data_IF_749299604955
#
_entry.id   IF_749299604955
#
_cell.length_a   1.000
_cell.length_b   1.000
_cell.length_c   1.000
_cell.angle_alpha   90.00
_cell.angle_beta   90.00
_cell.angle_gamma   90.00
#
_symmetry.space_group_name_H-M   'P 1'
#
loop_
_entity.id
_entity.type
_entity.pdbx_description
1 polymer ?
#
# COMPACT_ATOMS: atom_id res chain seq x y z
N UNK A 1 -18.23 23.32 -3.08
CA UNK A 1 -16.85 23.93 -2.90
C UNK A 1 -15.99 22.64 -3.33
N UNK A 2 -15.07 23.49 -4.64
CA UNK A 2 -13.82 22.62 -5.78
C UNK A 2 -12.89 23.02 -4.00
N UNK A 3 -11.84 21.77 -3.60
CA UNK A 3 -10.76 21.74 -2.75
C UNK A 3 -9.73 21.99 -3.66
N UNK A 4 -9.24 22.18 -5.33
CA UNK A 4 -8.63 22.69 -5.72
C UNK A 4 -8.20 24.20 -5.90
N UNK A 5 -9.59 25.26 -5.84
CA UNK A 5 -9.71 26.06 -6.06
C UNK A 5 -9.51 27.02 -4.42
N UNK A 6 -9.57 25.96 -3.55
CA UNK A 6 -9.48 26.16 -2.45
C UNK A 6 -7.94 26.53 -1.88
N UNK A 7 -7.24 26.06 -2.65
CA UNK A 7 -5.95 25.48 -3.01
C UNK A 7 -5.30 26.61 -3.88
N UNK A 8 -5.40 27.33 -4.49
CA UNK A 8 -5.05 28.21 -5.40
C UNK A 8 -4.68 27.41 -6.53
N UNK A 9 -5.52 26.24 -7.31
CA UNK A 9 -4.80 25.05 -8.14
C UNK A 9 -5.88 25.27 -9.18
N UNK A 10 -6.25 24.99 -10.37
CA UNK A 10 -6.94 24.49 -11.27
C UNK A 10 -6.87 23.17 -11.72
N UNK A 11 -6.08 23.05 -11.49
CA UNK A 11 -6.03 21.20 -11.73
C UNK A 11 -5.44 20.51 -10.63
N UNK A 12 -5.65 18.98 -10.75
CA UNK A 12 -4.83 18.23 -10.00
C UNK A 12 -3.31 17.90 -10.43
N UNK A 13 -2.56 17.89 -9.15
CA UNK A 13 -1.17 17.71 -9.07
C UNK A 13 -0.90 16.04 -10.37
N UNK A 14 0.08 16.57 -10.97
CA UNK A 14 0.28 15.52 -12.09
C UNK A 14 -0.20 14.49 -12.94
N UNK A 15 -1.67 15.49 -12.66
CA UNK A 15 -2.43 14.83 -13.91
C UNK A 15 -2.38 14.46 -15.47
N UNK A 16 -1.45 15.18 -16.05
CA UNK A 16 -1.18 15.46 -17.19
C UNK A 16 0.37 14.43 -17.21
N UNK A 17 0.93 14.15 -16.32
CA UNK A 17 1.67 13.15 -15.80
C UNK A 17 1.32 11.58 -16.46
N UNK A 18 -0.08 11.40 -15.63
CA UNK A 18 -0.82 10.44 -15.34
C UNK A 18 -1.04 10.30 -16.48
N UNK A 19 -2.21 10.70 -17.49
CA UNK A 19 -3.15 10.70 -18.78
C UNK A 19 -1.54 10.09 -19.55
N UNK A 20 -0.56 10.68 -19.65
CA UNK A 20 0.58 10.61 -20.30
C UNK A 20 1.25 9.56 -20.46
N UNK A 21 1.20 8.45 -18.83
CA UNK A 21 1.64 7.37 -18.59
C UNK A 21 0.88 6.25 -18.47
N UNK A 22 -0.38 6.60 -18.23
CA UNK A 22 -1.41 6.10 -17.39
C UNK A 22 -1.32 4.16 -18.28
N UNK A 23 -1.64 4.37 -19.26
CA UNK A 23 -1.19 2.82 -20.56
C UNK A 23 -0.08 2.03 -19.99
N UNK A 24 1.16 2.67 -20.13
CA UNK A 24 1.99 1.90 -19.60
C UNK A 24 2.20 1.70 -17.94
N UNK A 25 1.85 2.55 -17.27
CA UNK A 25 1.65 2.11 -15.92
C UNK A 25 0.33 1.12 -15.88
N UNK A 26 -0.70 1.14 -16.55
CA UNK A 26 -1.13 -0.12 -16.39
C UNK A 26 -1.13 -1.11 -16.95
N UNK A 27 -0.20 -1.36 -18.30
CA UNK A 27 0.44 -2.56 -18.62
C UNK A 27 1.37 -2.99 -17.43
N UNK A 28 2.18 -1.92 -17.04
CA UNK A 28 3.34 -2.98 -16.57
C UNK A 28 2.59 -3.19 -14.66
N UNK A 29 1.81 -2.67 -14.12
CA UNK A 29 1.30 -3.19 -13.01
C UNK A 29 0.33 -4.52 -13.42
N UNK A 30 -0.57 -4.32 -14.38
CA UNK A 30 -0.85 -5.81 -14.60
C UNK A 30 -0.62 -6.95 -14.60
N UNK A 31 0.55 -7.00 -15.62
CA UNK A 31 2.10 -7.48 -15.42
C UNK A 31 2.69 -8.67 -14.14
N UNK A 32 2.52 -7.38 -13.13
CA UNK A 32 3.51 -7.29 -12.25
C UNK A 32 3.00 -8.41 -10.74
N UNK A 33 3.60 -8.52 -10.49
CA UNK A 33 3.73 -9.31 -8.61
C UNK A 33 4.06 -8.46 -7.63
N UNK A 34 3.77 -8.11 -7.32
CA UNK A 34 3.65 -6.48 -6.00
C UNK A 34 3.35 -6.61 -4.84
N UNK A 35 4.17 -6.56 -3.92
CA UNK A 35 3.98 -6.38 -2.27
C UNK A 35 3.78 -5.36 -1.98
N UNK A 36 3.00 -5.02 -0.72
CA UNK A 36 2.97 -3.51 -0.57
C UNK A 36 2.70 -3.75 1.95
N UNK A 37 4.42 -3.53 1.88
CA UNK A 37 4.65 -3.59 3.55
C UNK A 37 4.07 -2.35 3.86
N UNK A 38 3.15 -2.56 4.77
CA UNK A 38 2.45 -1.11 5.94
C UNK A 38 1.28 -0.33 5.13
N UNK A 39 0.31 -1.90 4.34
CA UNK A 39 -0.21 -1.60 3.27
C UNK A 39 -1.48 -0.77 3.95
N UNK A 40 -1.68 -1.46 4.96
CA UNK A 40 -3.63 -1.32 5.86
C UNK A 40 -3.40 0.60 6.62
N UNK A 41 -2.04 1.03 6.58
CA UNK A 41 -2.13 2.60 6.91
C UNK A 41 -2.13 3.32 6.01
N UNK A 42 -2.56 4.39 6.45
CA UNK A 42 -3.26 5.89 5.60
C UNK A 42 -2.64 6.03 4.35
N UNK A 43 -1.27 6.02 4.12
CA UNK A 43 -0.92 6.26 2.59
C UNK A 43 -0.89 4.61 2.12
N UNK A 44 -0.01 3.76 3.03
CA UNK A 44 -0.34 2.42 2.24
C UNK A 44 -1.90 1.84 1.64
N UNK A 45 -2.94 2.58 1.86
CA UNK A 45 -4.90 2.09 1.48
C UNK A 45 -4.60 2.73 0.38
N UNK A 46 -3.76 4.18 0.15
CA UNK A 46 -4.00 4.75 -1.05
C UNK A 46 -3.08 4.35 -2.17
N UNK A 47 -1.76 3.98 -1.50
CA UNK A 47 -1.15 3.24 -2.76
C UNK A 47 -1.92 1.69 -3.03
N UNK A 48 -2.14 0.50 -2.25
CA UNK A 48 -3.01 -0.41 -2.71
C UNK A 48 -4.15 0.13 -3.05
N UNK A 49 -4.83 0.88 -3.51
CA UNK A 49 -6.41 1.12 -4.01
C UNK A 49 -5.39 1.49 -5.38
N UNK A 50 -4.68 2.19 -5.58
CA UNK A 50 -3.94 3.18 -6.91
C UNK A 50 -3.55 1.66 -7.93
N UNK A 51 -2.74 0.67 -6.95
CA UNK A 51 -2.57 -0.83 -7.71
C UNK A 51 -3.95 -1.46 -8.31
N UNK A 52 -4.36 -1.89 -6.76
CA UNK A 52 -5.61 -2.68 -7.00
C UNK A 52 -6.13 -2.43 -7.99
N UNK A 53 -7.02 -1.44 -8.48
CA UNK A 53 -7.40 -0.62 -9.73
C UNK A 53 -7.10 -0.97 -11.38
N UNK A 54 -5.64 -1.25 -10.88
CA UNK A 54 -5.01 -1.85 -12.41
C UNK A 54 -4.79 -3.52 -12.85
N UNK A 55 -5.36 -3.99 -11.35
CA UNK A 55 -5.51 -5.55 -11.95
C UNK A 55 -4.27 -6.15 -11.93
N UNK A 56 -3.40 -5.92 -10.85
CA UNK A 56 -2.02 -6.64 -11.15
C UNK A 56 -1.81 -8.42 -10.93
N UNK A 57 -1.23 -8.84 -11.30
CA UNK A 57 -1.22 -10.17 -11.67
C UNK A 57 -1.47 -10.79 -10.26
N UNK A 58 -0.54 -10.13 -9.25
CA UNK A 58 -0.83 -10.86 -8.09
C UNK A 58 0.01 -8.90 -6.99
N UNK A 59 -1.38 -9.51 -6.42
CA UNK A 59 -0.87 -8.04 -5.01
C UNK A 59 -1.33 -8.77 -3.83
N UNK A 60 -0.07 -8.88 -2.99
CA UNK A 60 -0.02 -9.13 -1.43
C UNK A 60 0.49 -7.71 -0.65
N UNK A 61 -0.31 -7.60 0.49
CA UNK A 61 -0.50 -6.74 1.30
C UNK A 61 -0.17 -6.89 2.82
N UNK A 62 0.79 -7.01 3.48
CA UNK A 62 1.34 -6.75 4.59
C UNK A 62 1.21 -5.34 5.83
N UNK A 63 1.04 -5.77 6.87
CA UNK A 63 0.16 -5.10 7.74
C UNK A 63 0.04 -5.73 9.30
N UNK A 64 0.52 -4.90 10.45
CA UNK A 64 0.75 -5.44 11.40
C UNK A 64 -0.63 -5.69 12.43
N UNK A 65 -1.67 -4.63 11.66
CA UNK A 65 -2.83 -4.27 11.97
C UNK A 65 -3.81 -5.49 11.29
N UNK A 66 -4.39 -5.98 11.81
CA UNK A 66 -5.44 -7.24 11.22
C UNK A 66 -7.03 -6.51 11.03
N UNK A 67 -6.99 -5.46 12.25
CA UNK A 67 -8.63 -4.46 11.46
C UNK A 67 -8.45 -4.21 10.32
N UNK A 68 -7.31 -3.30 10.34
CA UNK A 68 -7.40 -1.92 9.33
C UNK A 68 -6.87 -2.94 7.68
N UNK A 69 -6.24 -4.37 7.75
CA UNK A 69 -6.53 -5.00 6.60
C UNK A 69 -7.67 -5.41 6.58
N UNK A 70 -8.54 -6.06 7.39
CA UNK A 70 -10.02 -6.29 7.31
C UNK A 70 -10.59 -5.11 6.57
N UNK A 71 -10.54 -3.81 7.12
CA UNK A 71 -11.14 -2.37 6.62
C UNK A 71 -10.81 -2.18 5.17
N UNK A 72 -9.78 -2.30 5.13
CA UNK A 72 -9.03 -1.97 3.51
C UNK A 72 -9.62 -3.20 2.65
N UNK A 73 -9.60 -4.28 2.81
CA UNK A 73 -10.17 -5.36 1.94
C UNK A 73 -12.18 -5.10 2.03
N UNK A 74 -12.91 -4.83 2.69
CA UNK A 74 -13.90 -4.30 2.84
C UNK A 74 -14.16 -2.94 1.23
N UNK A 75 -13.24 -1.71 2.00
CA UNK A 75 -12.98 -0.79 1.59
C UNK A 75 -13.05 -0.91 -0.37
N UNK A 76 -11.66 -2.11 -0.39
CA UNK A 76 -11.43 -2.14 -1.81
C UNK A 76 -12.43 -3.02 -2.23
N UNK A 77 -13.30 -3.98 -2.17
CA UNK A 77 -14.25 -5.12 -2.78
C UNK A 77 -15.68 -4.27 -2.75
N UNK A 78 -16.20 -2.86 -2.05
CA UNK A 78 -17.29 -2.31 -2.02
C UNK A 78 -16.82 -1.06 -3.17
N UNK A 79 -15.71 -0.77 -3.08
CA UNK A 79 -15.66 0.51 -4.20
C UNK A 79 -15.25 0.00 -5.48
N UNK A 80 -14.36 -0.81 -5.43
CA UNK A 80 -13.79 -1.72 -6.92
C UNK A 80 -14.14 -2.88 -7.46
N UNK A 81 -14.31 -3.81 -6.53
CA UNK A 81 -14.75 -5.30 -6.90
C UNK A 81 -13.90 -5.92 -6.33
N UNK A 82 -14.06 -7.15 -7.37
CA UNK A 82 -12.78 -8.01 -7.29
C UNK A 82 -11.38 -7.65 -8.43
N UNK A 83 -10.29 -8.15 -8.34
CA UNK A 83 -9.04 -8.61 -9.18
C UNK A 83 -9.24 -9.64 -10.03
N UNK A 84 -8.68 -9.08 -11.28
CA UNK A 84 -8.82 -10.42 -11.83
C UNK A 84 -7.72 -11.28 -11.04
N UNK A 85 -6.67 -10.94 -10.82
CA UNK A 85 -5.38 -11.27 -10.47
C UNK A 85 -5.21 -11.90 -8.64
N UNK A 86 -4.32 -12.32 -8.38
CA UNK A 86 -4.17 -12.91 -6.95
C UNK A 86 -4.33 -11.79 -5.90
N UNK A 87 -4.76 -11.54 -5.13
CA UNK A 87 -5.30 -10.73 -3.77
C UNK A 87 -4.67 -11.37 -2.49
N UNK A 88 -4.01 -11.00 -1.58
CA UNK A 88 -3.67 -11.70 0.02
C UNK A 88 -3.51 -10.67 0.96
N UNK A 89 -3.71 -10.71 2.06
CA UNK A 89 -3.37 -10.45 2.72
C UNK A 89 -2.70 -10.41 4.09
N UNK A 90 -1.94 -10.35 4.48
CA UNK A 90 -0.95 -11.02 6.05
C UNK A 90 -0.95 -9.50 7.11
N UNK A 91 -1.54 -10.73 8.25
CA UNK A 91 -1.53 -9.86 9.63
C UNK A 91 0.06 -10.15 10.09
N UNK A 92 1.14 -9.72 9.84
CA UNK A 92 2.32 -9.94 10.24
C UNK A 92 3.32 -8.74 10.58
N UNK A 93 3.92 -8.96 11.21
CA UNK A 93 5.62 -8.22 11.32
C UNK A 93 6.07 -8.24 10.61
N UNK A 94 6.79 -7.22 9.32
CA UNK A 94 7.71 -7.17 8.54
C UNK A 94 8.76 -7.60 9.07
N UNK A 95 9.74 -7.70 10.51
CA UNK A 95 10.40 -7.80 11.27
C UNK A 95 10.62 -9.63 11.43
N UNK A 96 9.79 -10.43 11.47
CA UNK A 96 9.40 -11.47 12.02
C UNK A 96 9.90 -12.57 10.74
N UNK A 97 10.07 -13.94 11.36
CA UNK A 97 10.20 -14.88 10.90
C UNK A 97 9.26 -15.57 10.11
N UNK A 98 7.66 -15.20 10.63
CA UNK A 98 6.91 -15.33 9.44
C UNK A 98 6.40 -14.95 8.34
N UNK A 99 7.45 -13.24 8.24
CA UNK A 99 6.94 -12.64 6.84
C UNK A 99 8.12 -12.97 6.39
N UNK A 100 9.83 -13.76 6.63
CA UNK A 100 10.58 -14.36 5.92
C UNK A 100 10.27 -15.31 5.16
N UNK A 101 9.10 -16.24 5.75
CA UNK A 101 8.74 -17.41 5.59
C UNK A 101 7.38 -16.90 4.40
N UNK A 102 7.16 -15.66 4.31
CA UNK A 102 6.21 -15.25 3.34
C UNK A 102 6.82 -15.00 1.75
N UNK A 103 8.27 -14.42 2.40
CA UNK A 103 9.07 -14.42 1.36
C UNK A 103 9.58 -14.92 0.64
N UNK A 104 9.77 -16.28 1.54
CA UNK A 104 9.93 -17.00 0.54
C UNK A 104 9.35 -18.54 -0.33
N UNK A 105 8.12 -18.05 0.41
CA UNK A 105 7.27 -19.54 -0.14
C UNK A 105 6.59 -18.29 -1.22
N UNK A 106 6.03 -17.01 -1.12
CA UNK A 106 5.11 -16.19 -1.94
C UNK A 106 6.22 -15.27 -2.57
N UNK A 107 6.99 -15.51 -2.90
CA UNK A 107 8.35 -14.47 -3.70
C UNK A 107 8.36 -15.29 -5.27
N UNK A 108 8.87 -14.58 -6.57
CA UNK A 108 9.47 -13.42 -5.55
C UNK A 108 8.92 -12.39 -6.29
N UNK A 109 8.86 -11.14 -6.11
CA UNK A 109 8.14 -10.51 -6.34
C UNK A 109 8.73 -8.85 -7.25
N UNK A 110 8.27 -8.47 -8.19
CA UNK A 110 7.93 -7.49 -9.50
C UNK A 110 8.87 -6.15 -8.45
N UNK A 111 8.28 -5.85 -7.85
CA UNK A 111 7.92 -4.46 -6.70
C UNK A 111 7.58 -4.95 -5.66
N UNK A 112 8.20 -4.00 -4.51
CA UNK A 112 7.88 -3.91 -3.57
C UNK A 112 7.77 -2.77 -2.99
N UNK A 113 6.13 -2.09 -2.14
CA UNK A 113 6.70 -1.13 -1.69
C UNK A 113 6.28 -1.02 -0.18
N UNK A 114 7.67 -0.56 0.61
CA UNK A 114 7.91 -0.33 2.35
C UNK A 114 7.16 0.83 2.51
N UNK A 115 6.06 0.50 3.00
CA UNK A 115 5.63 1.99 3.13
C UNK A 115 5.05 2.11 5.45
N UNK A 116 6.04 0.84 5.71
CA UNK A 116 5.85 0.80 6.64
C UNK A 116 6.70 1.41 7.44
N UNK A 117 6.16 2.44 8.98
CA UNK A 117 7.18 3.18 9.37
C UNK A 117 6.63 2.99 11.29
N UNK A 118 7.61 3.02 12.27
CA UNK A 118 7.31 3.15 13.93
C UNK A 118 7.35 4.62 14.03
N UNK A 119 6.31 5.15 13.61
CA UNK A 119 6.42 7.11 13.78
C UNK A 119 4.62 7.06 14.24
N UNK A 120 4.64 7.68 15.97
CA UNK A 120 4.01 8.17 16.15
C UNK A 120 4.25 9.41 16.74
N UNK A 121 3.58 10.60 16.74
CA UNK A 121 3.95 11.80 17.74
C UNK A 121 4.49 11.85 19.05
N UNK A 122 3.56 10.79 19.39
CA UNK A 122 3.53 10.43 21.14
C UNK A 122 4.52 9.56 21.11
N UNK A 123 5.22 8.58 20.39
CA UNK A 123 6.23 7.91 20.71
C UNK A 123 7.46 8.57 20.85
N UNK A 124 7.75 9.60 19.83
CA UNK A 124 9.01 10.67 19.95
C UNK A 124 9.11 11.12 21.27
N UNK A 125 8.34 11.66 22.02
CA UNK A 125 8.47 11.76 23.03
C UNK A 125 8.89 10.62 24.42
N UNK A 126 8.20 9.54 24.26
CA UNK A 126 9.24 8.41 24.83
C UNK A 126 10.53 7.48 24.59
N UNK A 127 11.04 8.27 25.30
CA UNK A 127 12.96 7.77 25.26
C UNK A 127 12.82 6.10 24.75
N UNK A 128 12.10 5.10 25.84
CA UNK A 128 12.41 3.92 25.31
C UNK A 128 11.74 3.69 23.58
N UNK A 129 10.65 4.10 23.26
CA UNK A 129 9.80 4.16 21.63
C UNK A 129 11.31 4.68 20.85
N UNK A 130 11.55 6.05 21.28
CA UNK A 130 12.33 6.55 20.90
C UNK A 130 13.80 5.92 20.36
N UNK A 131 14.03 5.31 21.00
CA UNK A 131 15.31 4.05 21.10
C UNK A 131 14.77 2.83 20.08
N UNK A 132 13.95 2.64 20.12
CA UNK A 132 13.32 1.48 19.43
C UNK A 132 12.87 2.19 17.90
N UNK A 133 12.83 3.44 17.70
CA UNK A 133 12.73 3.82 16.31
C UNK A 133 14.22 4.22 15.67
N UNK A 134 14.89 4.44 16.20
CA UNK A 134 16.52 4.58 15.97
C UNK A 134 17.17 3.19 15.08
N UNK A 135 16.91 2.11 16.19
CA UNK A 135 17.86 0.70 16.27
C UNK A 135 16.86 -0.24 15.21
#
# INVERSE_FOLDING_TARGET
MNILQLIGRDEALFSADLDALSAELNDRVARSRILVIGGAGSIGQAVVREIFKRNPRLLHVVDISENNLVELVRGLRSTLGYSSGEFKTFAVDCGSLEFDAIMETEGPYDYVFNLSALKHVRSEKDPYTLMRMIM
#
